data_IF_371223700945
#
_entry.id   IF_371223700945
#
_cell.length_a   1.000
_cell.length_b   1.000
_cell.length_c   1.000
_cell.angle_alpha   90.00
_cell.angle_beta   90.00
_cell.angle_gamma   90.00
#
_symmetry.space_group_name_H-M   'P 1'
#
loop_
_entity.id
_entity.type
_entity.pdbx_description
1 polymer ?
#
# COMPACT_ATOMS: atom_id res chain seq x y z
N UNK A 1 52.79 -14.24 1.13
CA UNK A 1 51.37 -14.25 2.06
C UNK A 1 51.04 -13.46 2.91
N UNK A 2 51.68 -13.02 4.07
CA UNK A 2 50.87 -12.12 4.88
C UNK A 2 51.11 -10.53 4.22
N UNK A 3 51.29 -10.55 3.12
CA UNK A 3 50.91 -8.80 2.31
C UNK A 3 49.75 -9.02 1.93
N UNK A 4 50.46 -9.90 1.28
CA UNK A 4 48.94 -10.18 -0.27
C UNK A 4 47.48 -10.21 0.91
N UNK A 5 47.47 -11.01 1.66
CA UNK A 5 46.56 -10.83 2.76
C UNK A 5 45.78 -10.05 3.55
N UNK A 6 46.67 -9.14 3.78
CA UNK A 6 46.80 -7.76 4.59
C UNK A 6 45.95 -6.86 3.51
N UNK A 7 46.15 -6.46 1.94
CA UNK A 7 45.96 -5.85 1.04
C UNK A 7 44.44 -6.38 0.61
N UNK A 8 44.47 -7.84 0.68
CA UNK A 8 42.55 -8.10 0.34
C UNK A 8 41.68 -7.73 1.75
N UNK A 9 42.07 -7.69 2.55
CA UNK A 9 41.69 -7.24 3.73
C UNK A 9 41.37 -6.34 4.14
N UNK A 10 41.93 -4.98 3.46
CA UNK A 10 42.12 -3.97 3.47
C UNK A 10 41.12 -3.10 2.17
N UNK A 11 41.00 -4.34 1.44
CA UNK A 11 39.99 -3.52 -0.08
C UNK A 11 38.43 -3.78 0.23
N UNK A 12 38.94 -4.98 1.22
CA UNK A 12 37.30 -5.60 1.68
C UNK A 12 37.08 -4.55 2.37
N UNK A 13 37.21 -4.36 3.41
CA UNK A 13 36.68 -3.29 4.33
C UNK A 13 36.59 -2.09 3.62
N UNK A 14 37.48 -1.80 2.72
CA UNK A 14 36.88 -0.18 1.74
C UNK A 14 35.67 -0.56 0.95
N UNK A 15 35.69 -1.64 0.77
CA UNK A 15 34.42 -2.23 -0.33
C UNK A 15 33.04 -1.85 0.80
N UNK A 16 33.47 -2.47 2.01
CA UNK A 16 32.13 -2.81 3.24
C UNK A 16 32.12 -1.24 2.96
N UNK A 17 32.77 -0.22 3.40
CA UNK A 17 32.81 0.92 3.95
C UNK A 17 31.59 1.77 3.23
N UNK A 18 32.37 1.78 1.89
CA UNK A 18 31.62 2.38 0.30
C UNK A 18 30.25 1.93 0.40
N UNK A 19 29.56 0.91 0.57
CA UNK A 19 28.79 0.05 0.46
C UNK A 19 27.46 0.54 1.35
N UNK A 20 28.15 1.14 2.98
CA UNK A 20 27.47 1.95 3.89
C UNK A 20 27.15 3.28 3.78
N UNK A 21 27.56 3.98 2.74
CA UNK A 21 28.07 5.60 2.20
C UNK A 21 26.76 5.71 1.71
N UNK A 22 26.36 4.70 0.88
CA UNK A 22 25.38 4.70 -0.64
C UNK A 22 23.53 4.76 0.24
N UNK A 23 23.69 4.17 1.38
CA UNK A 23 22.47 3.94 1.75
C UNK A 23 21.81 5.25 3.19
N UNK A 24 22.61 5.80 2.52
CA UNK A 24 22.21 7.15 3.79
C UNK A 24 21.94 8.87 3.15
N UNK A 25 22.04 8.60 1.36
CA UNK A 25 21.76 9.50 1.11
C UNK A 25 20.33 10.30 0.95
N UNK A 26 19.41 9.70 1.44
CA UNK A 26 17.98 10.77 1.30
C UNK A 26 17.58 10.32 3.13
N UNK A 27 18.68 10.24 3.70
CA UNK A 27 18.08 10.40 5.03
C UNK A 27 17.69 11.76 5.78
N UNK A 28 18.08 12.64 5.13
CA UNK A 28 17.94 14.04 5.81
C UNK A 28 16.78 14.76 5.48
N UNK A 29 16.64 14.50 4.12
CA UNK A 29 15.18 14.78 3.68
C UNK A 29 13.99 14.10 4.41
N UNK A 30 14.02 12.55 4.57
CA UNK A 30 13.06 11.82 5.03
C UNK A 30 12.74 12.45 6.40
N UNK A 31 13.55 13.10 7.27
CA UNK A 31 13.78 13.29 8.80
C UNK A 31 12.81 14.82 8.66
N UNK A 32 13.56 16.04 7.48
CA UNK A 32 12.60 16.88 7.42
C UNK A 32 11.04 16.89 6.49
N UNK A 33 10.52 15.84 5.84
CA UNK A 33 9.03 15.19 6.52
C UNK A 33 8.90 15.17 7.33
N UNK A 34 9.62 13.90 7.97
CA UNK A 34 8.77 14.14 8.84
C UNK A 34 8.25 14.96 10.59
N UNK A 35 9.52 15.92 9.81
CA UNK A 35 9.16 16.93 11.08
C UNK A 35 7.91 17.73 10.61
N UNK A 36 8.09 18.17 9.33
CA UNK A 36 6.56 18.89 8.84
C UNK A 36 5.30 17.71 8.79
N UNK A 37 5.42 16.56 8.50
CA UNK A 37 4.31 16.25 8.77
C UNK A 37 3.54 15.97 10.27
N UNK A 38 4.74 15.63 11.03
CA UNK A 38 4.54 16.13 12.52
C UNK A 38 3.60 16.97 13.30
N UNK A 39 3.96 18.19 12.40
CA UNK A 39 3.42 19.66 12.35
C UNK A 39 2.02 19.72 11.74
N UNK A 40 1.55 18.65 11.29
CA UNK A 40 0.29 18.34 10.08
C UNK A 40 0.74 19.03 8.82
N UNK A 41 1.69 19.76 8.56
CA UNK A 41 2.13 20.68 7.21
C UNK A 41 2.25 19.41 6.21
N UNK A 42 1.08 18.81 5.76
CA UNK A 42 1.29 17.74 4.62
C UNK A 42 2.29 18.29 3.67
N UNK A 43 1.64 19.12 2.72
CA UNK A 43 2.45 19.58 1.21
C UNK A 43 3.87 19.58 1.43
N UNK A 44 4.50 20.80 3.15
CA UNK A 44 5.21 20.43 3.36
C UNK A 44 6.68 19.35 3.24
N UNK A 45 6.10 18.46 3.69
CA UNK A 45 6.12 16.91 3.95
C UNK A 45 6.31 16.24 2.84
N UNK A 46 5.35 16.23 2.22
CA UNK A 46 5.32 15.68 0.28
C UNK A 46 6.60 16.45 -0.75
N UNK A 47 6.75 17.37 -0.07
CA UNK A 47 7.73 18.24 -0.32
C UNK A 47 9.40 17.40 -0.51
N UNK A 48 9.51 17.31 0.55
CA UNK A 48 10.61 16.94 1.56
C UNK A 48 11.00 15.41 0.68
N UNK A 49 9.76 14.22 1.55
CA UNK A 49 9.98 13.00 0.73
C UNK A 49 9.67 12.78 -0.47
N UNK A 50 9.41 13.40 -1.92
CA UNK A 50 9.63 13.63 -2.91
C UNK A 50 11.35 14.04 -3.43
N UNK A 51 11.92 15.07 -2.50
CA UNK A 51 13.58 15.31 -2.52
C UNK A 51 13.74 14.14 -2.27
N UNK A 52 13.42 13.72 -1.05
CA UNK A 52 14.54 11.93 -0.59
C UNK A 52 14.54 11.26 -1.70
N UNK A 53 13.25 10.83 -2.07
CA UNK A 53 12.83 9.90 -3.81
C UNK A 53 13.70 10.40 -4.58
N UNK A 54 13.92 11.83 -5.13
CA UNK A 54 15.17 12.19 -6.25
C UNK A 54 16.15 11.68 -5.88
N UNK A 55 16.94 11.55 -4.80
CA UNK A 55 17.68 11.03 -3.73
C UNK A 55 18.42 10.01 -4.14
N UNK A 56 17.38 9.28 -4.09
CA UNK A 56 17.43 7.60 -3.38
C UNK A 56 15.63 7.09 -3.86
N UNK A 57 15.20 6.56 -5.48
CA UNK A 57 14.02 6.15 -5.30
C UNK A 57 13.73 5.02 -5.57
N UNK A 58 14.74 4.55 -4.49
CA UNK A 58 14.66 3.05 -3.88
C UNK A 58 14.12 3.02 -2.38
N UNK A 59 14.57 3.68 -2.25
CA UNK A 59 14.18 4.34 -0.35
C UNK A 59 12.74 3.78 -0.09
N UNK A 60 12.40 2.81 0.79
CA UNK A 60 11.20 2.70 1.17
C UNK A 60 10.42 3.49 1.86
N UNK A 61 11.30 3.84 3.20
CA UNK A 61 11.09 4.90 3.52
C UNK A 61 10.47 6.50 3.16
N UNK A 62 11.19 6.57 2.30
CA UNK A 62 10.62 8.45 1.42
C UNK A 62 9.48 7.89 0.62
N UNK A 63 9.21 6.91 0.04
CA UNK A 63 8.10 6.54 -0.63
C UNK A 63 6.68 6.58 0.45
N UNK A 64 7.09 5.69 1.56
CA UNK A 64 6.06 4.96 1.94
C UNK A 64 5.62 6.33 2.93
N UNK A 65 6.17 7.20 3.63
CA UNK A 65 6.16 8.61 4.15
C UNK A 65 5.80 9.22 3.25
N UNK A 66 6.09 9.34 1.77
CA UNK A 66 5.13 10.18 0.90
C UNK A 66 3.66 9.84 0.44
N UNK A 67 3.87 8.41 0.62
CA UNK A 67 2.02 8.37 0.40
C UNK A 67 1.11 8.08 1.53
N UNK A 68 1.92 8.50 3.01
CA UNK A 68 1.51 8.98 4.09
C UNK A 68 0.69 10.39 3.93
N UNK A 69 1.71 11.00 3.20
CA UNK A 69 1.18 12.68 3.17
C UNK A 69 0.40 13.22 2.60
N UNK A 70 0.32 12.34 1.17
CA UNK A 70 -0.64 12.39 0.07
C UNK A 70 -1.82 11.81 0.77
N UNK A 71 -2.16 10.89 1.57
CA UNK A 71 -3.44 10.54 2.17
C UNK A 71 -3.98 11.44 3.16
N UNK A 72 -3.17 12.73 3.62
CA UNK A 72 -3.34 13.29 4.86
C UNK A 72 -4.24 13.96 3.95
N UNK A 73 -3.56 14.87 2.93
CA UNK A 73 -3.94 15.72 1.80
C UNK A 73 -5.33 15.63 1.01
N UNK A 74 -5.73 14.45 1.35
CA UNK A 74 -6.87 13.50 0.22
C UNK A 74 -6.82 13.25 -1.32
N UNK A 75 -5.19 13.12 -1.31
CA UNK A 75 -4.64 12.80 -2.46
C UNK A 75 -4.53 11.20 -3.10
N UNK A 76 -5.82 11.07 -2.80
CA UNK A 76 -5.71 8.79 -2.32
C UNK A 76 -5.19 8.06 -3.70
N UNK A 77 -5.47 8.78 -5.13
CA UNK A 77 -4.79 8.38 -6.22
C UNK A 77 -3.19 8.36 -6.61
N UNK A 78 -2.57 9.46 -6.01
CA UNK A 78 -1.34 9.61 -6.21
C UNK A 78 -0.51 8.88 -5.07
N UNK A 79 -1.64 8.68 -3.48
CA UNK A 79 -0.88 7.86 -2.56
C UNK A 79 -1.09 6.30 -3.15
N UNK A 80 -1.68 5.70 -3.36
CA UNK A 80 -2.45 4.80 -4.36
C UNK A 80 -1.23 4.32 -5.37
N UNK A 81 -0.79 5.07 -6.23
CA UNK A 81 0.21 4.92 -7.55
C UNK A 81 1.88 5.19 -6.35
N UNK A 82 1.80 5.60 -5.41
CA UNK A 82 2.96 5.86 -4.82
C UNK A 82 3.50 4.66 -3.66
N UNK A 83 2.41 4.01 -3.21
CA UNK A 83 2.23 2.64 -2.45
C UNK A 83 2.54 1.37 -3.36
N UNK A 84 2.51 1.51 -4.74
CA UNK A 84 2.14 0.86 -5.61
C UNK A 84 3.49 0.47 -6.22
N UNK A 85 4.70 1.43 -6.64
CA UNK A 85 5.83 1.41 -6.71
C UNK A 85 6.74 0.70 -5.70
N UNK A 86 5.81 0.76 -4.50
CA UNK A 86 6.95 -0.04 -3.15
C UNK A 86 6.97 -1.29 -3.37
N UNK A 87 5.66 -2.09 -4.06
CA UNK A 87 5.03 -3.48 -3.70
C UNK A 87 6.31 -4.67 -3.62
N UNK A 88 7.33 -4.45 -4.31
CA UNK A 88 8.20 -5.30 -4.68
C UNK A 88 9.24 -4.94 -3.57
N UNK A 89 9.49 -4.02 -2.92
CA UNK A 89 10.38 -3.98 -2.12
C UNK A 89 9.70 -3.95 -0.81
N UNK A 90 8.50 -3.96 -0.35
CA UNK A 90 8.11 -3.63 0.89
C UNK A 90 7.97 -4.91 1.61
N UNK A 91 8.32 -5.77 1.15
CA UNK A 91 8.17 -7.58 2.12
C UNK A 91 9.35 -7.37 2.85
N UNK A 92 10.67 -6.67 2.17
CA UNK A 92 12.44 -6.71 2.69
C UNK A 92 12.12 -5.99 3.74
N UNK A 93 11.23 -4.81 3.61
CA UNK A 93 11.93 -3.47 4.29
C UNK A 93 11.27 -3.48 5.90
N UNK A 94 10.80 -4.56 6.41
CA UNK A 94 10.66 -4.66 7.97
C UNK A 94 9.15 -4.08 7.98
N UNK A 95 8.12 -3.63 7.47
CA UNK A 95 7.02 -2.81 7.49
C UNK A 95 6.29 -3.08 6.67
N UNK A 96 6.26 -4.69 6.37
CA UNK A 96 5.32 -4.64 5.79
C UNK A 96 3.84 -4.87 5.63
N UNK A 97 3.45 -4.87 6.99
CA UNK A 97 2.40 -4.91 7.91
C UNK A 97 1.64 -4.00 7.34
N UNK A 98 2.74 -2.39 7.80
CA UNK A 98 2.33 -1.16 8.24
C UNK A 98 2.07 -0.47 6.73
N UNK A 99 2.66 -1.61 5.83
CA UNK A 99 2.58 -0.79 4.19
C UNK A 99 1.25 -1.67 3.20
N UNK A 100 0.65 -2.41 3.71
CA UNK A 100 -0.48 -2.74 3.37
C UNK A 100 -1.82 -2.34 4.27
N UNK A 101 -1.41 -1.97 5.72
CA UNK A 101 -2.44 -1.46 6.65
C UNK A 101 -3.07 0.04 5.66
N UNK A 102 -1.80 0.58 5.22
CA UNK A 102 -2.12 1.74 4.12
C UNK A 102 -2.52 1.80 2.63
N UNK A 103 -1.99 0.51 2.31
CA UNK A 103 -2.92 0.18 1.28
C UNK A 103 -4.36 -0.06 0.89
N UNK A 104 -4.70 -0.86 2.54
CA UNK A 104 -6.08 -0.96 2.46
C UNK A 104 -7.31 0.40 3.28
N UNK A 105 -6.37 1.34 3.84
CA UNK A 105 -6.68 2.75 3.94
C UNK A 105 -7.15 3.47 3.23
N UNK A 106 -6.00 3.77 1.97
CA UNK A 106 -6.14 4.28 0.63
C UNK A 106 -7.66 3.73 -0.14
N UNK A 107 -7.12 1.77 -0.03
CA UNK A 107 -8.72 1.54 -0.81
C UNK A 107 -9.82 1.46 -0.59
N UNK A 108 -10.21 1.95 0.88
CA UNK A 108 -11.32 2.26 1.67
C UNK A 108 -11.54 3.82 1.03
N UNK A 109 -10.69 5.28 1.08
CA UNK A 109 -11.12 6.11 1.03
C UNK A 109 -11.54 6.09 -1.19
N UNK A 110 -11.10 5.64 -2.10
CA UNK A 110 -11.23 5.35 -3.10
C UNK A 110 -12.51 4.36 -3.53
N UNK A 111 -13.10 3.22 -2.01
CA UNK A 111 -14.34 2.85 -1.78
C UNK A 111 -14.11 1.42 -2.94
N UNK A 112 -12.53 1.10 -2.82
CA UNK A 112 -11.66 -0.10 -3.88
C UNK A 112 -12.39 -1.17 -2.52
N UNK A 113 -13.16 -1.43 -2.23
CA UNK A 113 -13.47 -2.65 -1.21
C UNK A 113 -12.96 -3.68 -1.33
N UNK A 114 -13.14 -4.07 -1.98
CA UNK A 114 -11.78 -5.45 -2.55
C UNK A 114 -11.10 -5.30 -2.67
N UNK A 115 -10.09 -4.61 -2.82
CA UNK A 115 -9.04 -3.92 -2.63
C UNK A 115 -8.68 -4.07 -1.16
N UNK A 116 -9.33 -3.07 -0.69
CA UNK A 116 -9.14 -2.84 0.82
C UNK A 116 -8.96 -3.90 2.01
N UNK A 117 -10.19 -4.88 1.73
CA UNK A 117 -10.30 -6.44 2.57
C UNK A 117 -8.82 -6.76 2.17
N UNK A 118 -8.46 -7.19 0.65
CA UNK A 118 -7.28 -8.09 1.04
C UNK A 118 -6.28 -7.44 1.23
N UNK A 119 -6.01 -5.92 1.46
CA UNK A 119 -4.90 -5.42 1.64
C UNK A 119 -4.84 -5.27 3.43
N UNK A 120 -5.86 -5.03 3.95
CA UNK A 120 -6.08 -5.56 5.69
C UNK A 120 -5.80 -7.23 5.78
N UNK A 121 -6.01 -8.19 5.16
CA UNK A 121 -5.94 -9.12 5.18
C UNK A 121 -4.56 -9.36 5.22
N UNK A 122 -3.50 -8.51 4.30
CA UNK A 122 -2.26 -9.08 4.68
C UNK A 122 -1.79 -8.54 5.52
N UNK A 123 -2.29 -7.34 6.08
CA UNK A 123 -1.57 -6.79 6.87
C UNK A 123 -1.73 -7.54 8.75
N UNK A 124 -3.11 -7.72 8.73
CA UNK A 124 -3.84 -8.82 9.99
C UNK A 124 -2.67 -10.05 10.14
N UNK A 125 -2.48 -11.30 8.32
CA UNK A 125 -1.44 -11.99 8.56
C UNK A 125 0.25 -11.35 8.91
N UNK A 126 0.53 -10.68 8.83
CA UNK A 126 1.77 -9.95 8.89
C UNK A 126 2.07 -9.73 10.38
N UNK A 127 0.80 -9.09 10.93
CA UNK A 127 0.60 -8.29 12.04
C UNK A 127 -0.39 -8.61 13.35
N UNK A 128 -0.81 -10.05 13.55
CA UNK A 128 -2.26 -10.30 13.78
C UNK A 128 -2.65 -9.56 15.01
N UNK A 129 -1.75 -9.23 16.01
CA UNK A 129 -2.31 -8.15 17.22
C UNK A 129 -2.73 -6.46 16.63
N UNK A 130 -2.76 -6.40 15.51
CA UNK A 130 -3.23 -5.25 15.18
C UNK A 130 -4.94 -5.00 15.29
N UNK A 131 -5.47 -4.39 16.12
CA UNK A 131 -6.95 -4.11 16.38
C UNK A 131 -7.92 -3.58 15.16
N UNK A 132 -6.80 -2.18 14.56
CA UNK A 132 -7.24 -1.46 14.18
C UNK A 132 -7.39 -1.74 12.69
N UNK A 133 -6.34 -2.59 12.21
CA UNK A 133 -6.38 -3.70 10.61
C UNK A 133 -7.79 -4.12 10.93
N UNK A 134 -8.09 -5.34 12.30
CA UNK A 134 -9.07 -6.04 11.98
C UNK A 134 -10.54 -5.45 12.25
N UNK A 135 -11.03 -4.22 12.78
CA UNK A 135 -11.59 -3.48 13.26
C UNK A 135 -11.84 -2.73 11.59
N UNK A 136 -10.49 -2.33 10.97
CA UNK A 136 -11.00 -1.70 9.96
C UNK A 136 -11.74 -3.06 8.33
N UNK A 137 -10.79 -4.04 8.36
CA UNK A 137 -11.47 -5.60 7.98
C UNK A 137 -12.53 -5.43 8.05
N UNK A 138 -13.01 -5.63 9.15
CA UNK A 138 -14.15 -5.78 9.36
C UNK A 138 -15.40 -5.25 8.92
N UNK A 139 -15.07 -3.65 8.51
CA UNK A 139 -15.82 -2.57 8.25
C UNK A 139 -15.21 -2.65 6.77
N UNK A 140 -14.43 -3.25 5.59
CA UNK A 140 -14.31 -3.39 4.18
C UNK A 140 -15.22 -4.45 3.78
N UNK A 141 -15.36 -5.51 4.66
CA UNK A 141 -15.64 -6.50 4.07
C UNK A 141 -17.36 -6.35 4.15
N UNK A 142 -18.29 -5.69 5.19
CA UNK A 142 -19.40 -5.51 5.81
C UNK A 142 -19.57 -4.31 3.84
N UNK A 143 -18.85 -3.60 3.82
CA UNK A 143 -19.16 -2.22 2.86
C UNK A 143 -19.05 -3.10 1.42
N UNK A 144 -18.19 -4.25 1.32
CA UNK A 144 -18.18 -4.92 0.07
C UNK A 144 -19.42 -6.07 -0.26
N UNK A 145 -20.06 -6.31 1.03
CA UNK A 145 -21.17 -7.51 0.92
C UNK A 145 -22.55 -6.32 0.88
N UNK A 146 -22.43 -5.16 1.20
CA UNK A 146 -23.06 -4.10 1.25
C UNK A 146 -23.73 -3.83 -0.74
N UNK A 147 -22.29 -3.14 -1.03
CA UNK A 147 -21.99 -2.99 -2.46
C UNK A 147 -22.58 -4.38 -3.73
N UNK A 148 -22.51 -5.71 -3.35
CA UNK A 148 -22.62 -6.55 -3.74
C UNK A 148 -24.08 -7.07 -3.87
N UNK A 149 -24.60 -6.62 -2.88
CA UNK A 149 -25.99 -6.86 -2.42
C UNK A 149 -26.85 -6.14 -3.20
N UNK A 150 -26.38 -4.77 -2.99
CA UNK A 150 -27.05 -3.46 -4.04
C UNK A 150 -26.54 -3.94 -5.52
N UNK A 151 -25.77 -4.72 -5.97
CA UNK A 151 -25.30 -4.31 -7.52
C UNK A 151 -25.95 -6.17 -7.64
N UNK A 152 -26.40 -6.73 -7.27
CA UNK A 152 -27.13 -8.36 -7.62
C UNK A 152 -28.90 -7.85 -7.74
N UNK A 153 -29.17 -6.88 -7.41
CA UNK A 153 -30.51 -6.84 -8.03
C UNK A 153 -31.27 -5.92 -9.03
N UNK A 154 -30.19 -6.54 -10.58
CA UNK A 154 -30.77 -5.79 -12.00
C UNK A 154 -31.04 -7.25 -12.43
N UNK A 155 -31.06 -8.13 -12.45
CA UNK A 155 -31.14 -9.68 -13.49
C UNK A 155 -31.78 -10.62 -13.15
N UNK A 156 -33.01 -10.49 -12.43
CA UNK A 156 -34.07 -11.58 -11.78
C UNK A 156 -35.51 -10.97 -12.42
N UNK A 157 -35.78 -10.42 -12.93
CA UNK A 157 -36.82 -10.12 -13.78
C UNK A 157 -37.25 -10.38 -15.19
N UNK A 158 -36.70 -11.09 -16.02
CA UNK A 158 -37.36 -11.36 -17.27
C UNK A 158 -36.84 -12.90 -17.69
N UNK A 159 -37.73 -14.20 -17.18
CA UNK A 159 -37.93 -15.02 -17.70
C UNK A 159 -39.05 -15.85 -17.04
N UNK A 160 -40.01 -15.17 -16.48
CA UNK A 160 -41.42 -15.90 -16.30
C UNK A 160 -42.80 -15.38 -16.52
N UNK A 161 -43.03 -16.00 -18.43
CA UNK A 161 -43.77 -15.21 -18.91
C UNK A 161 -43.74 -15.90 -20.69
N UNK A 162 -43.77 -17.06 -20.27
CA UNK A 162 -44.10 -17.74 -21.80
C UNK A 162 -44.23 -19.38 -21.24
N UNK A 163 -45.17 -20.02 -20.12
CA UNK A 163 -45.94 -21.53 -20.97
C UNK A 163 -47.04 -21.49 -20.41
N UNK A 164 -47.93 -20.75 -21.03
CA UNK A 164 -49.47 -21.20 -21.18
C UNK A 164 -49.99 -20.54 -22.52
N UNK A 165 -50.03 -21.81 -23.41
CA UNK A 165 -51.09 -21.65 -24.79
C UNK A 165 -50.57 -22.59 -25.74
N UNK A 166 -50.53 -23.91 -25.17
CA UNK A 166 -51.11 -24.94 -26.64
C UNK A 166 -51.59 -26.11 -26.05
N UNK A 167 -53.10 -26.45 -25.37
CA UNK A 167 -53.49 -27.63 -25.61
C UNK A 167 -54.74 -27.04 -25.46
N UNK A 168 -55.52 -27.51 -26.83
CA UNK A 168 -56.74 -27.30 -27.34
C UNK A 168 -56.89 -27.09 -28.69
N UNK A 169 -57.14 -28.55 -29.23
CA UNK A 169 -57.90 -29.42 -30.41
C UNK A 169 -57.11 -30.73 -30.72
N UNK A 170 -58.09 -31.56 -30.66
CA UNK A 170 -58.36 -32.56 -31.31
C UNK A 170 -59.43 -33.77 -30.83
N UNK A 171 -60.43 -33.13 -31.62
CA UNK A 171 -61.57 -34.26 -31.64
C UNK A 171 -62.08 -33.83 -33.38
#
# INVERSE_FOLDING_TARGET
MRRILRYSLTAFLLALACGVCMAQTDRKEVRAGNRQYKKGNWQNAEIEYRKAQAKDSTSFAAGYNLAGALYREGNFDEAAKTLDRLKEIAPASGRAADYFYNQGNVAVQKKDWKAAVEAYKQSILLNPEDLEAKENYAYAKQMLKDEEQQGGGGDNQQDQDNNQDNNQDNK
#
